data_IF_423022372409
#
_entry.id   IF_423022372409
#
_cell.length_a   1.000
_cell.length_b   1.000
_cell.length_c   1.000
_cell.angle_alpha   90.00
_cell.angle_beta   90.00
_cell.angle_gamma   90.00
#
_symmetry.space_group_name_H-M   'P 1'
#
loop_
_entity.id
_entity.type
_entity.pdbx_description
1 polymer ?
#
# COMPACT_ATOMS: atom_id res chain seq x y z
N UNK A 1 -25.20 26.43 3.22
CA UNK A 1 -24.85 25.12 4.36
C UNK A 1 -25.42 23.83 3.61
N UNK A 2 -25.00 22.62 3.40
CA UNK A 2 -23.71 22.23 3.73
C UNK A 2 -22.97 21.98 2.47
N UNK A 3 -21.54 22.03 2.46
CA UNK A 3 -20.97 21.37 1.40
C UNK A 3 -20.69 20.02 1.58
N UNK A 4 -20.96 19.36 -0.06
CA UNK A 4 -21.17 18.13 0.02
C UNK A 4 -19.41 18.35 -0.49
N UNK A 5 -18.40 17.44 0.60
CA UNK A 5 -17.28 16.92 0.10
C UNK A 5 -17.14 15.67 -0.96
N UNK A 6 -16.43 15.20 -2.11
CA UNK A 6 -17.31 14.91 -2.86
C UNK A 6 -15.93 13.76 -2.08
N UNK A 7 -16.38 12.54 -1.70
CA UNK A 7 -16.27 11.42 -0.98
C UNK A 7 -15.19 10.61 -2.31
N UNK A 8 -14.38 10.85 -2.51
CA UNK A 8 -13.13 10.16 -3.26
C UNK A 8 -13.48 8.93 -4.07
N UNK A 9 -13.79 8.72 -5.08
CA UNK A 9 -14.17 6.50 -5.51
C UNK A 9 -12.40 6.30 -5.52
N UNK A 10 -12.35 5.30 -4.13
CA UNK A 10 -11.13 4.99 -4.08
C UNK A 10 -10.96 3.98 -2.61
N UNK A 11 -11.61 4.35 -1.59
CA UNK A 11 -11.71 3.74 -0.24
C UNK A 11 -11.49 3.07 0.19
N UNK A 12 -12.21 1.73 -0.43
CA UNK A 12 -12.64 0.44 -0.03
C UNK A 12 -11.20 -0.52 0.13
N UNK A 13 -10.90 -0.34 -1.24
CA UNK A 13 -9.62 -1.41 -1.31
C UNK A 13 -8.64 -0.34 -0.94
N UNK A 14 -7.88 0.22 -0.78
CA UNK A 14 -6.90 1.10 0.52
C UNK A 14 -6.98 0.22 1.67
N UNK A 15 -8.30 0.54 2.70
CA UNK A 15 -8.38 0.13 3.54
C UNK A 15 -7.64 -1.05 3.37
N UNK A 16 -8.65 -2.42 2.58
CA UNK A 16 -8.32 -3.83 2.99
C UNK A 16 -6.89 -4.28 2.44
N UNK A 17 -6.50 -3.05 1.55
CA UNK A 17 -5.05 -3.86 1.53
C UNK A 17 -4.12 -3.47 2.41
N UNK A 18 -3.90 -2.32 3.16
CA UNK A 18 -3.85 -2.20 4.41
C UNK A 18 -3.50 -2.91 5.43
N UNK A 19 -4.47 -3.06 5.93
CA UNK A 19 -4.84 -4.57 6.62
C UNK A 19 -4.07 -5.61 6.39
N UNK A 20 -4.25 -5.81 5.27
CA UNK A 20 -3.08 -7.30 4.58
C UNK A 20 -1.36 -6.72 4.16
N UNK A 21 -1.67 -5.81 4.17
CA UNK A 21 0.31 -5.51 3.72
C UNK A 21 1.01 -4.41 4.43
N UNK A 22 0.21 -3.65 5.33
CA UNK A 22 0.87 -2.45 6.02
C UNK A 22 1.36 -3.63 7.26
N UNK A 23 2.82 -2.60 7.16
CA UNK A 23 4.15 -3.92 8.47
C UNK A 23 4.18 -5.02 7.84
N UNK A 24 3.83 -5.44 6.95
CA UNK A 24 4.49 -6.89 6.30
C UNK A 24 5.64 -6.44 5.43
N UNK A 25 5.84 -5.34 4.96
CA UNK A 25 6.46 -5.11 3.90
C UNK A 25 7.66 -4.38 4.29
N UNK A 26 9.03 -5.23 4.44
CA UNK A 26 10.36 -4.28 4.88
C UNK A 26 10.89 -3.10 3.47
N UNK A 27 10.89 -2.07 4.31
CA UNK A 27 11.38 -0.82 3.46
C UNK A 27 12.68 -1.76 2.90
N UNK A 28 12.80 -1.74 1.44
CA UNK A 28 14.13 -1.70 0.52
C UNK A 28 15.47 -1.16 0.74
N UNK A 29 15.23 0.16 1.57
CA UNK A 29 16.10 1.07 1.56
C UNK A 29 16.84 1.58 2.71
N UNK A 30 15.98 1.13 4.00
CA UNK A 30 15.69 1.30 5.58
C UNK A 30 15.76 -0.03 6.22
N UNK A 31 15.61 -0.82 5.49
CA UNK A 31 14.92 -2.30 5.90
C UNK A 31 13.82 -2.39 7.24
N UNK A 32 13.06 -0.82 7.15
CA UNK A 32 12.46 -0.84 8.32
C UNK A 32 10.98 -1.22 8.19
N UNK A 33 10.13 -1.47 8.91
CA UNK A 33 8.65 -2.40 8.64
C UNK A 33 7.60 -1.50 8.97
N UNK A 34 8.31 -0.28 8.85
CA UNK A 34 7.45 0.80 8.99
C UNK A 34 6.68 1.47 7.67
N UNK A 35 6.19 0.50 7.25
CA UNK A 35 5.37 0.75 5.72
C UNK A 35 3.84 1.09 6.15
N UNK A 36 3.43 1.19 5.38
CA UNK A 36 2.17 1.54 4.77
C UNK A 36 1.38 1.55 3.38
N UNK A 37 0.87 0.80 2.81
CA UNK A 37 -0.02 0.73 1.70
C UNK A 37 -0.95 2.44 1.01
N UNK A 38 -0.14 3.00 0.29
CA UNK A 38 -0.57 4.41 -0.34
C UNK A 38 -1.79 4.08 -1.44
N UNK A 39 -1.23 3.36 -2.29
CA UNK A 39 -2.62 2.76 -3.06
C UNK A 39 -2.28 1.29 -3.57
N UNK A 40 -3.16 0.48 -4.30
CA UNK A 40 -3.62 -0.89 -4.07
C UNK A 40 -3.05 -1.25 -5.60
N UNK A 41 -3.01 -0.35 -6.25
CA UNK A 41 -2.77 -0.28 -7.68
C UNK A 41 -1.70 1.05 -8.24
N UNK A 42 -0.24 0.56 -8.39
CA UNK A 42 0.70 0.88 -8.77
C UNK A 42 0.76 1.18 -10.37
N UNK A 43 2.27 1.38 -11.07
CA UNK A 43 2.14 1.24 -12.17
C UNK A 43 1.64 0.00 -12.93
N UNK A 44 1.57 -0.94 -12.37
CA UNK A 44 0.62 -1.77 -13.18
C UNK A 44 -0.08 -2.73 -11.78
N UNK A 45 -1.36 -2.97 -12.37
CA UNK A 45 -2.88 -3.75 -11.51
C UNK A 45 -2.04 -4.72 -10.48
N UNK A 46 -0.80 -5.19 -10.72
CA UNK A 46 0.05 -6.38 -9.59
C UNK A 46 0.69 -5.63 -8.47
N UNK A 47 1.19 -4.63 -8.66
CA UNK A 47 1.80 -3.68 -8.32
C UNK A 47 0.88 -2.40 -6.84
N UNK A 48 1.19 -2.80 -5.53
CA UNK A 48 0.65 -2.07 -4.66
C UNK A 48 2.10 -1.05 -4.58
N UNK A 49 1.15 0.22 -4.71
CA UNK A 49 2.17 1.41 -4.13
C UNK A 49 2.46 1.64 -2.70
N UNK A 50 3.51 1.49 -2.15
CA UNK A 50 3.98 1.55 -0.35
C UNK A 50 4.76 2.41 -0.29
N UNK A 51 4.53 3.35 1.09
CA UNK A 51 5.37 4.33 1.74
C UNK A 51 5.78 3.74 2.69
N UNK A 52 7.25 4.08 3.25
CA UNK A 52 8.39 4.04 4.72
C UNK A 52 7.65 5.23 5.34
N UNK A 53 7.83 5.57 6.13
CA UNK A 53 7.27 6.44 7.21
C UNK A 53 8.68 6.71 8.00
N UNK A 54 10.07 6.08 8.11
CA UNK A 54 10.82 6.32 8.53
C UNK A 54 12.13 7.10 7.46
N UNK A 55 11.90 6.54 6.40
CA UNK A 55 13.08 7.02 5.56
C UNK A 55 11.92 7.95 4.88
N UNK A 56 10.75 7.98 4.76
CA UNK A 56 10.09 8.74 3.45
C UNK A 56 9.56 8.08 2.04
N UNK A 57 10.75 7.25 1.53
CA UNK A 57 10.89 6.58 0.36
C UNK A 57 9.45 5.74 0.32
N UNK A 58 8.98 6.03 -1.52
CA UNK A 58 8.22 5.36 -2.04
C UNK A 58 8.44 4.63 -3.10
N UNK A 59 7.80 2.91 -2.68
CA UNK A 59 8.51 1.58 -3.34
C UNK A 59 7.00 1.00 -4.26
N UNK A 60 7.10 0.41 -5.24
CA UNK A 60 6.45 -0.44 -5.34
C UNK A 60 6.10 -2.18 -5.16
N UNK A 61 5.55 -2.39 -4.73
CA UNK A 61 5.43 -3.93 -3.89
C UNK A 61 4.67 -4.75 -4.69
N UNK A 62 5.19 -5.76 -5.50
CA UNK A 62 4.19 -6.64 -6.54
C UNK A 62 3.56 -7.29 -5.35
N UNK A 63 2.41 -8.01 -5.74
CA UNK A 63 1.89 -8.24 -4.94
C UNK A 63 2.23 -10.18 -4.70
N UNK A 64 2.64 -10.70 -5.61
CA UNK A 64 3.77 -11.94 -6.03
C UNK A 64 4.82 -12.21 -5.23
N UNK A 65 5.57 -10.79 -4.96
CA UNK A 65 6.79 -10.97 -4.47
C UNK A 65 6.69 -11.57 -2.98
N UNK A 66 5.55 -11.11 -2.19
CA UNK A 66 5.52 -11.96 -1.03
C UNK A 66 4.37 -13.33 -1.00
N UNK A 67 4.92 -14.38 -1.87
CA UNK A 67 4.04 -15.39 -1.80
C UNK A 67 3.04 -15.75 -1.28
N UNK A 68 1.49 -15.28 -2.11
CA UNK A 68 0.55 -16.22 -1.69
C UNK A 68 0.90 -17.22 -1.14
N UNK A 69 0.39 -17.32 0.35
CA UNK A 69 0.57 -19.22 0.51
C UNK A 69 -0.51 -20.45 -0.20
N UNK A 70 0.12 -20.83 -1.01
CA UNK A 70 -0.18 -22.53 -1.35
C UNK A 70 -1.98 -22.49 -2.53
N UNK A 71 -1.79 -22.33 -3.59
CA UNK A 71 -1.98 -23.54 -3.98
C UNK A 71 -0.60 -25.09 -4.74
#
# INVERSE_FOLDING_TARGET
>A
MAGDTPKKPGQGQQEVFGDLYDEQVACPWCESTNTHVVSPFGGTVSEISMKCDDCKSTFGWMKWEGKLPGE
#
